data_IF_194287230135
#
_entry.id   IF_194287230135
#
_cell.length_a   1.000
_cell.length_b   1.000
_cell.length_c   1.000
_cell.angle_alpha   90.00
_cell.angle_beta   90.00
_cell.angle_gamma   90.00
#
_symmetry.space_group_name_H-M   'P 1'
#
loop_
_entity.id
_entity.type
_entity.pdbx_description
1 polymer ?
#
# COMPACT_ATOMS: atom_id res chain seq x y z
N UNK A 1 45.98 36.47 -38.87
CA UNK A 1 46.09 36.44 -37.60
C UNK A 1 45.74 36.02 -36.61
N UNK A 2 46.30 34.97 -35.70
CA UNK A 2 45.88 34.35 -34.37
C UNK A 2 45.06 35.13 -33.39
N UNK A 3 43.54 34.22 -32.89
CA UNK A 3 43.60 34.04 -31.43
C UNK A 3 42.35 32.79 -31.65
N UNK A 4 43.05 31.95 -30.62
CA UNK A 4 42.11 31.10 -30.49
C UNK A 4 41.83 30.28 -28.57
N UNK A 5 40.92 30.85 -28.46
CA UNK A 5 40.15 29.89 -27.20
C UNK A 5 39.25 29.27 -27.03
N UNK A 6 38.96 27.82 -27.13
CA UNK A 6 39.16 26.79 -25.91
C UNK A 6 38.12 26.67 -25.10
N UNK A 7 37.53 25.69 -24.72
CA UNK A 7 36.13 24.90 -24.14
C UNK A 7 35.38 25.73 -24.06
N UNK A 8 33.75 24.92 -23.94
CA UNK A 8 33.86 24.02 -23.16
C UNK A 8 32.46 22.67 -23.70
N UNK A 9 32.73 21.88 -23.60
CA UNK A 9 31.83 20.26 -23.98
C UNK A 9 30.84 20.28 -22.63
N UNK A 10 29.26 20.67 -22.79
CA UNK A 10 28.46 20.21 -21.57
C UNK A 10 27.68 19.07 -22.68
N UNK A 11 27.91 17.62 -22.72
CA UNK A 11 27.38 16.72 -23.29
C UNK A 11 26.31 16.52 -21.75
N UNK A 12 24.65 17.50 -21.78
CA UNK A 12 24.10 17.19 -20.82
C UNK A 12 22.66 15.99 -21.11
N UNK A 13 23.36 14.65 -20.78
CA UNK A 13 22.40 13.66 -21.34
C UNK A 13 21.79 13.74 -20.25
N UNK A 14 20.32 14.30 -20.70
CA UNK A 14 18.92 14.37 -19.85
C UNK A 14 18.67 12.78 -20.21
N UNK A 15 18.67 12.21 -18.88
CA UNK A 15 18.14 10.62 -18.16
C UNK A 15 16.79 10.41 -19.24
N UNK A 16 16.13 9.71 -19.62
CA UNK A 16 15.29 9.67 -19.92
C UNK A 16 13.86 9.00 -19.02
N UNK A 17 13.05 10.26 -18.91
CA UNK A 17 11.70 9.97 -18.16
C UNK A 17 11.16 8.66 -18.68
N UNK A 18 11.44 7.42 -18.02
CA UNK A 18 11.01 6.01 -18.74
C UNK A 18 9.63 6.44 -17.64
N UNK A 19 8.86 6.21 -19.26
CA UNK A 19 7.22 6.21 -18.84
C UNK A 19 6.34 5.99 -17.28
N UNK A 20 5.61 7.43 -17.88
CA UNK A 20 4.48 7.54 -17.32
C UNK A 20 3.66 6.81 -18.24
N UNK A 21 3.64 5.85 -17.76
CA UNK A 21 2.43 4.64 -18.43
C UNK A 21 1.20 5.09 -17.82
N UNK A 22 -0.13 5.55 -18.96
CA UNK A 22 -1.27 5.98 -18.75
C UNK A 22 -1.90 5.44 -17.43
N UNK A 23 -1.93 6.63 -16.54
CA UNK A 23 -2.80 6.23 -15.56
C UNK A 23 -4.00 6.22 -16.25
N UNK A 24 -4.79 5.00 -16.56
CA UNK A 24 -6.22 4.87 -16.47
C UNK A 24 -7.19 5.39 -14.56
N UNK A 25 -7.90 6.23 -15.07
CA UNK A 25 -8.59 7.13 -14.01
C UNK A 25 -9.82 5.84 -13.39
N UNK A 26 -9.98 4.88 -14.58
CA UNK A 26 -10.67 4.47 -13.56
C UNK A 26 -10.41 2.26 -13.42
N UNK A 27 -8.99 2.34 -13.26
CA UNK A 27 -8.47 1.07 -13.14
C UNK A 27 -8.47 0.71 -11.76
N UNK A 28 -9.31 0.02 -10.76
CA UNK A 28 -8.98 -0.06 -9.27
C UNK A 28 -7.58 -0.36 -9.01
N UNK A 29 -7.17 -0.85 -7.79
CA UNK A 29 -6.30 -1.53 -7.40
C UNK A 29 -6.11 -2.74 -8.56
N UNK A 30 -4.67 -3.41 -8.93
CA UNK A 30 -4.92 -4.69 -9.27
C UNK A 30 -5.08 -5.94 -8.12
N UNK A 31 -6.33 -6.76 -8.73
CA UNK A 31 -7.27 -7.59 -8.00
C UNK A 31 -5.95 -8.54 -7.68
N UNK A 32 -5.95 -9.28 -6.64
CA UNK A 32 -5.07 -10.54 -6.20
C UNK A 32 -5.38 -10.96 -4.77
N UNK A 33 -4.18 -11.45 -4.71
CA UNK A 33 -3.75 -11.71 -3.19
C UNK A 33 -2.08 -10.93 -2.85
N UNK A 34 -2.38 -10.42 -1.70
CA UNK A 34 -1.37 -9.45 -1.39
C UNK A 34 -0.46 -10.50 -0.08
N UNK A 35 0.64 -10.28 0.16
CA UNK A 35 1.26 -10.35 1.35
C UNK A 35 1.93 -9.10 1.87
N UNK A 36 1.45 -8.74 3.17
CA UNK A 36 2.47 -7.33 4.17
C UNK A 36 3.84 -7.98 4.01
N UNK A 37 4.53 -7.30 3.76
CA UNK A 37 6.19 -7.26 4.15
C UNK A 37 6.86 -5.83 5.07
N UNK A 38 6.19 -5.42 4.77
CA UNK A 38 6.29 -4.16 5.75
C UNK A 38 5.33 -3.32 6.31
N UNK A 39 5.61 -2.95 7.26
CA UNK A 39 4.87 -1.99 8.38
C UNK A 39 5.52 -0.75 9.02
N UNK A 40 5.07 0.21 9.12
CA UNK A 40 5.62 1.37 9.73
C UNK A 40 4.40 2.23 10.58
N UNK A 41 4.54 2.41 11.99
CA UNK A 41 3.49 3.13 12.28
C UNK A 41 3.98 4.35 13.52
N UNK A 42 3.70 5.43 12.66
CA UNK A 42 4.08 6.60 14.03
C UNK A 42 5.55 6.28 13.76
N UNK A 43 6.07 6.49 12.54
CA UNK A 43 7.47 6.84 12.51
C UNK A 43 8.09 5.71 13.23
N UNK A 44 7.58 4.22 13.36
CA UNK A 44 8.59 2.77 14.01
C UNK A 44 7.95 2.04 12.80
N UNK A 45 8.97 1.56 12.10
CA UNK A 45 8.96 0.04 11.78
C UNK A 45 8.54 -1.16 12.12
N UNK A 46 8.06 -1.31 12.16
CA UNK A 46 7.87 -2.90 12.51
C UNK A 46 8.77 -3.92 12.54
N UNK A 47 10.07 -4.55 13.47
CA UNK A 47 10.75 -5.30 12.73
C UNK A 47 9.74 -6.07 11.84
N UNK A 48 11.14 -6.83 11.07
CA UNK A 48 11.18 -8.02 10.26
C UNK A 48 10.70 -9.30 11.30
N UNK A 49 11.45 -9.41 12.07
CA UNK A 49 11.45 -10.55 13.04
C UNK A 49 9.92 -10.30 14.28
N UNK A 50 9.07 -9.81 14.16
CA UNK A 50 8.05 -9.80 14.34
C UNK A 50 6.79 -9.90 13.31
N UNK A 51 7.26 -9.55 12.14
CA UNK A 51 6.15 -10.06 11.13
C UNK A 51 6.57 -11.24 10.77
N UNK A 52 7.29 -11.24 10.52
CA UNK A 52 7.81 -13.28 10.59
C UNK A 52 7.03 -14.00 11.59
N UNK A 53 7.33 -13.49 12.32
CA UNK A 53 6.08 -14.17 13.74
C UNK A 53 4.54 -14.46 13.70
N UNK A 54 4.18 -13.21 12.67
CA UNK A 54 3.12 -13.24 12.51
C UNK A 54 2.40 -14.67 11.69
N UNK A 55 0.96 -15.06 11.74
CA UNK A 55 0.50 -16.38 10.73
C UNK A 55 0.17 -15.45 9.22
N UNK A 56 0.56 -16.38 7.85
CA UNK A 56 0.39 -16.35 6.83
C UNK A 56 -1.17 -15.27 6.89
N UNK A 57 -2.28 -15.77 7.90
CA UNK A 57 -3.82 -15.21 7.53
C UNK A 57 -3.29 -13.51 7.69
N UNK A 58 -2.83 -13.43 9.05
CA UNK A 58 -2.31 -11.90 9.80
C UNK A 58 -1.75 -10.89 8.70
N UNK A 59 -1.02 -11.88 7.83
CA UNK A 59 -0.02 -11.32 6.75
C UNK A 59 -0.91 -10.93 5.62
N UNK A 60 -1.87 -11.50 5.47
CA UNK A 60 -2.64 -11.81 3.47
C UNK A 60 -3.80 -10.84 3.53
N UNK A 61 -3.56 -10.34 2.70
CA UNK A 61 -4.74 -9.01 2.28
C UNK A 61 -5.11 -9.58 0.63
N UNK A 62 -6.20 -9.64 0.78
CA UNK A 62 -6.91 -9.50 -0.20
C UNK A 62 -7.51 -8.50 -1.17
N UNK A 63 -7.61 -7.82 -2.64
CA UNK A 63 -8.02 -6.87 -3.27
C UNK A 63 -8.70 -7.24 -4.29
N UNK A 64 -10.17 -6.74 -4.09
CA UNK A 64 -11.15 -6.91 -5.60
C UNK A 64 -11.70 -5.77 -6.29
N UNK A 65 -12.48 -5.16 -7.07
CA UNK A 65 -12.60 -4.19 -7.42
C UNK A 65 -12.95 -3.00 -6.64
N UNK A 66 -13.43 -3.07 -5.81
CA UNK A 66 -14.01 -2.19 -4.67
C UNK A 66 -13.67 -2.66 -3.07
N UNK A 67 -12.75 -3.46 -2.61
CA UNK A 67 -12.45 -3.75 -1.51
C UNK A 67 -11.19 -4.24 -0.84
N UNK A 68 -10.51 -4.14 -0.08
CA UNK A 68 -9.91 -4.60 0.28
C UNK A 68 -10.38 -5.14 1.60
N UNK A 69 -9.82 -6.53 2.01
CA UNK A 69 -9.73 -7.44 3.16
C UNK A 69 -8.85 -8.03 3.37
N UNK A 70 -8.48 -7.84 4.96
CA UNK A 70 -6.93 -7.92 5.68
C UNK A 70 -7.74 -9.25 6.57
N UNK A 71 -6.79 -9.58 7.52
CA UNK A 71 -7.22 -10.51 8.74
C UNK A 71 -6.98 -9.60 9.67
N UNK A 72 -8.09 -9.64 11.18
CA UNK A 72 -7.26 -8.86 11.92
C UNK A 72 -7.59 -9.59 13.40
N UNK A 73 -6.83 -10.13 14.03
CA UNK A 73 -7.53 -10.95 15.35
C UNK A 73 -8.49 -12.36 15.03
N UNK A 74 -7.99 -12.95 13.86
CA UNK A 74 -8.76 -14.32 13.09
C UNK A 74 -9.79 -13.98 12.74
N UNK A 75 -10.15 -12.95 11.91
CA UNK A 75 -11.60 -12.45 11.70
C UNK A 75 -11.35 -11.36 10.48
N UNK A 76 -12.04 -11.62 9.15
CA UNK A 76 -11.89 -10.84 7.95
C UNK A 76 -12.39 -9.16 8.15
N UNK A 77 -11.45 -8.48 8.19
CA UNK A 77 -11.62 -6.99 8.32
C UNK A 77 -11.68 -6.40 7.05
N UNK A 78 -12.91 -5.86 6.64
CA UNK A 78 -13.02 -5.40 4.91
C UNK A 78 -13.36 -3.93 5.00
N UNK A 79 -12.67 -3.48 4.16
CA UNK A 79 -12.75 -2.33 3.80
C UNK A 79 -13.06 -1.14 2.47
N UNK A 80 -14.12 -0.80 2.16
CA UNK A 80 -14.33 -0.78 1.04
C UNK A 80 -13.39 0.69 0.38
N UNK A 81 -12.74 0.56 -0.72
CA UNK A 81 -12.03 1.71 -1.05
C UNK A 81 -12.28 2.57 -2.35
N UNK A 82 -11.69 3.41 -2.98
CA UNK A 82 -11.93 4.26 -4.00
C UNK A 82 -10.33 4.71 -4.00
N UNK A 83 -10.19 5.05 -5.80
CA UNK A 83 -8.67 5.79 -5.90
C UNK A 83 -8.75 6.69 -6.45
N UNK A 84 -8.00 7.89 -6.63
CA UNK A 84 -7.81 9.11 -7.73
C UNK A 84 -6.28 8.84 -7.98
N UNK A 85 -5.78 8.20 -8.92
CA UNK A 85 -4.65 8.14 -9.58
C UNK A 85 -4.08 9.68 -10.28
N UNK A 86 -5.28 10.46 -10.74
CA UNK A 86 -4.50 11.61 -11.19
C UNK A 86 -3.98 12.88 -10.11
N UNK A 87 -4.04 12.36 -9.11
CA UNK A 87 -3.58 12.81 -8.29
C UNK A 87 -1.84 12.71 -8.19
N UNK A 88 -0.54 13.66 -7.67
CA UNK A 88 0.59 13.26 -7.28
C UNK A 88 0.37 13.56 -5.88
N UNK A 89 0.92 12.69 -5.11
CA UNK A 89 1.05 11.63 -4.90
C UNK A 89 -0.60 10.65 -5.83
N UNK A 90 -0.51 9.66 -5.94
CA UNK A 90 -2.25 8.75 -6.12
C UNK A 90 -3.00 8.92 -5.09
N UNK A 91 -4.30 8.97 -4.85
CA UNK A 91 -4.87 9.15 -3.47
C UNK A 91 -5.47 8.11 -3.59
N UNK A 92 -6.22 7.43 -1.76
CA UNK A 92 -6.61 6.91 -2.21
C UNK A 92 -7.65 6.90 -0.53
N UNK A 93 -8.55 6.39 -0.68
CA UNK A 93 -9.77 6.39 0.21
C UNK A 93 -10.50 5.28 0.78
N UNK A 94 -10.53 4.83 1.71
CA UNK A 94 -10.75 3.74 2.31
C UNK A 94 -11.67 3.86 3.49
N UNK A 95 -12.86 2.81 3.77
CA UNK A 95 -13.94 3.08 5.15
C UNK A 95 -14.03 1.90 5.23
N UNK A 96 -14.38 1.17 6.58
CA UNK A 96 -14.22 -0.02 6.80
C UNK A 96 -15.17 0.41 8.39
N UNK A 97 -15.92 -1.43 8.51
CA UNK A 97 -17.28 -0.62 9.59
C UNK A 97 -16.46 -1.06 10.94
N UNK A 98 -16.54 -0.39 11.82
CA UNK A 98 -15.63 -0.23 13.37
C UNK A 98 -16.93 -0.77 14.36
N UNK A 99 -16.39 -2.18 14.93
CA UNK A 99 -16.88 -3.19 15.71
C UNK A 99 -17.41 -2.41 17.04
N UNK A 100 -18.93 -2.74 16.79
CA UNK A 100 -19.67 -2.13 17.91
C UNK A 100 -19.99 -0.43 18.05
N UNK A 101 -19.99 -0.16 16.66
CA UNK A 101 -19.97 0.77 16.52
C UNK A 101 -21.35 1.73 15.52
N UNK A 102 -21.95 2.52 15.30
CA UNK A 102 -22.98 3.25 14.52
C UNK A 102 -22.11 3.82 13.17
N UNK A 103 -20.63 4.11 13.56
CA UNK A 103 -20.05 4.87 12.81
C UNK A 103 -19.01 4.01 12.05
N UNK A 104 -18.66 4.55 10.94
CA UNK A 104 -17.25 3.88 9.91
C UNK A 104 -16.35 4.54 10.08
N UNK A 105 -15.41 3.93 10.13
CA UNK A 105 -13.55 4.36 10.07
C UNK A 105 -13.26 4.54 8.68
N UNK A 106 -13.03 5.98 8.45
CA UNK A 106 -12.65 6.72 7.30
C UNK A 106 -10.80 6.30 7.43
N UNK A 107 -10.29 6.37 6.24
CA UNK A 107 -9.00 6.40 6.27
C UNK A 107 -8.70 7.05 4.99
N UNK A 108 -7.82 7.91 5.20
CA UNK A 108 -7.32 8.63 3.77
C UNK A 108 -5.95 8.58 3.57
N UNK A 109 -5.61 8.08 2.03
CA UNK A 109 -4.24 7.49 1.69
C UNK A 109 -3.85 8.22 0.98
N UNK A 110 -2.63 7.49 0.58
CA UNK A 110 -1.68 7.68 -1.07
C UNK A 110 -1.44 6.17 -1.11
N UNK A 111 -0.62 6.12 -2.12
CA UNK A 111 -0.33 5.18 -2.97
C UNK A 111 0.38 5.17 -3.95
N UNK A 112 1.18 3.84 -4.44
CA UNK A 112 2.11 3.58 -5.09
C UNK A 112 2.05 2.06 -5.52
N UNK A 113 2.58 1.88 -6.82
CA UNK A 113 2.53 0.56 -7.49
C UNK A 113 3.75 0.53 -8.34
N UNK A 114 4.67 -0.09 -8.17
CA UNK A 114 5.75 -0.39 -8.51
C UNK A 114 5.91 -2.03 -9.20
N UNK A 115 5.47 -2.11 -10.10
CA UNK A 115 5.44 -3.81 -10.33
C UNK A 115 4.46 -4.44 -9.86
N UNK A 116 4.72 -5.63 -9.42
CA UNK A 116 4.33 -6.76 -8.03
C UNK A 116 4.19 -5.96 -6.72
N UNK A 117 4.65 -4.49 -6.43
CA UNK A 117 4.85 -4.03 -5.28
C UNK A 117 3.83 -2.89 -4.88
N UNK A 118 2.59 -2.68 -4.35
CA UNK A 118 2.37 -1.65 -3.66
C UNK A 118 2.30 -1.10 -2.39
N UNK A 119 2.47 -0.11 -2.19
CA UNK A 119 2.36 0.83 -1.23
C UNK A 119 1.76 2.16 -0.61
N UNK A 120 0.86 1.60 0.46
CA UNK A 120 0.12 2.19 1.14
C UNK A 120 0.40 3.15 1.78
N UNK A 121 0.00 4.00 2.17
CA UNK A 121 0.25 5.09 3.60
C UNK A 121 -1.41 6.15 3.73
N UNK A 122 -1.42 5.72 4.82
CA UNK A 122 -3.20 6.18 5.11
C UNK A 122 -2.94 6.67 6.50
N UNK A 123 -3.86 7.38 6.75
CA UNK A 123 -4.47 7.90 8.52
C UNK A 123 -6.13 7.87 8.27
N UNK A 124 -6.02 7.15 9.78
CA UNK A 124 -7.28 6.69 10.17
C UNK A 124 -7.90 8.77 10.88
N UNK A 125 -8.97 9.29 9.95
CA UNK A 125 -9.58 10.69 10.55
C UNK A 125 -10.88 10.94 9.69
N UNK A 126 -11.60 11.38 10.63
CA UNK A 126 -12.71 12.12 9.73
C UNK A 126 -12.59 13.45 8.58
N UNK A 127 -11.39 13.53 8.18
CA UNK A 127 -11.43 15.09 7.43
C UNK A 127 -9.87 14.66 6.53
N UNK A 128 -10.61 14.65 5.06
CA UNK A 128 -9.41 14.04 4.30
C UNK A 128 -8.31 15.09 4.17
N UNK A 129 -8.35 16.16 4.83
CA UNK A 129 -7.02 17.07 5.01
C UNK A 129 -6.02 16.64 6.03
N UNK A 130 -6.15 15.48 6.43
CA UNK A 130 -5.06 14.64 6.80
C UNK A 130 -4.62 13.70 6.33
N UNK A 131 -4.79 13.56 4.78
CA UNK A 131 -4.21 12.53 4.09
C UNK A 131 -2.74 12.94 4.19
N UNK A 132 -2.32 12.13 4.23
CA UNK A 132 -0.64 11.61 4.13
C UNK A 132 -0.27 12.66 2.79
N UNK A 133 0.68 13.77 2.72
CA UNK A 133 1.32 14.21 1.91
C UNK A 133 2.96 13.34 0.81
N UNK A 134 3.01 12.51 1.72
CA UNK A 134 4.50 11.73 1.40
C UNK A 134 4.68 10.05 1.78
N UNK A 135 5.06 9.30 1.22
CA UNK A 135 5.52 8.05 1.60
C UNK A 135 6.36 8.31 2.55
N UNK A 136 5.87 8.50 4.46
CA UNK A 136 6.30 8.71 5.67
C UNK A 136 5.33 8.48 6.74
N UNK A 137 5.64 7.85 8.09
CA UNK A 137 4.66 8.14 9.11
C UNK A 137 6.08 9.03 9.52
N UNK A 138 5.05 9.77 10.58
CA UNK A 138 6.05 10.67 11.77
C UNK A 138 5.66 10.08 13.02
N UNK A 139 6.85 10.36 14.54
CA UNK A 139 6.12 10.51 15.57
C UNK A 139 5.00 10.98 15.97
N UNK A 140 4.31 10.24 16.85
CA UNK A 140 3.04 10.48 17.31
C UNK A 140 1.95 11.20 16.12
N UNK A 141 1.70 10.87 15.33
CA UNK A 141 1.43 10.15 13.93
C UNK A 141 -0.48 9.20 13.71
N UNK A 142 -0.74 8.89 13.33
CA UNK A 142 -2.11 7.91 13.21
C UNK A 142 -1.65 7.42 12.38
N UNK A 143 -0.48 7.78 11.42
CA UNK A 143 -0.25 6.92 10.21
C UNK A 143 0.37 5.77 10.06
N UNK A 144 -0.07 4.59 8.99
CA UNK A 144 0.09 3.63 9.05
C UNK A 144 0.60 3.87 7.43
N UNK A 145 2.21 3.06 7.15
CA UNK A 145 2.48 2.81 5.99
C UNK A 145 2.60 1.25 5.93
N UNK A 146 2.13 0.90 4.62
CA UNK A 146 2.29 -0.89 4.62
C UNK A 146 2.85 -1.27 3.00
N UNK A 147 3.21 -2.26 3.04
CA UNK A 147 4.14 -2.09 1.94
C UNK A 147 3.82 -4.06 1.59
N UNK A 148 3.45 -4.32 0.39
CA UNK A 148 2.23 -5.13 -0.18
C UNK A 148 3.25 -5.68 -1.34
N UNK A 149 3.01 -7.10 -1.31
CA UNK A 149 3.50 -7.81 -2.50
C UNK A 149 2.42 -8.92 -2.89
N UNK A 150 2.21 -8.71 -3.97
CA UNK A 150 1.38 -9.32 -5.27
C UNK A 150 1.66 -10.67 -5.48
N UNK A 151 1.03 -11.93 -4.99
CA UNK A 151 1.28 -13.40 -4.97
C UNK A 151 1.22 -13.25 -6.70
N UNK A 152 2.10 -13.68 -7.69
CA UNK A 152 2.01 -14.56 -7.97
C UNK A 152 1.22 -15.49 -9.17
N UNK A 153 0.65 -16.08 -8.06
CA UNK A 153 -0.45 -17.30 -7.67
C UNK A 153 -1.16 -16.72 -6.56
N UNK A 154 -2.84 -17.13 -6.40
CA UNK A 154 -3.40 -16.67 -5.02
C UNK A 154 -2.86 -17.84 -4.10
N UNK A 155 -1.93 -16.92 -3.10
CA UNK A 155 -1.39 -18.04 -2.21
C UNK A 155 -2.64 -17.88 -1.18
N UNK A 156 -3.59 -18.86 -1.30
CA UNK A 156 -4.96 -19.25 -0.24
C UNK A 156 -5.86 -19.82 -0.74
N UNK A 157 -5.81 -21.33 -0.97
CA UNK A 157 -7.16 -22.47 -0.67
C UNK A 157 -6.68 -22.15 0.97
N UNK A 158 -7.90 -22.52 1.47
CA UNK A 158 -7.67 -22.58 2.87
C UNK A 158 -7.23 -23.82 3.34
N UNK A 159 -6.03 -23.20 3.97
CA UNK A 159 -5.57 -24.39 4.87
C UNK A 159 -6.26 -25.56 4.65
N UNK A 160 -6.44 -27.01 4.79
CA UNK A 160 -7.18 -28.03 5.20
C UNK A 160 -6.80 -27.65 7.25
N UNK A 161 -8.33 -28.17 7.64
CA UNK A 161 -8.54 -27.96 8.91
C UNK A 161 -7.66 -28.97 9.41
N UNK A 162 -7.03 -28.51 10.67
CA UNK A 162 -6.52 -29.89 11.28
C UNK A 162 -7.37 -31.10 11.57
N UNK A 163 -6.30 -32.37 10.94
CA UNK A 163 -7.61 -33.82 10.90
C UNK A 163 -7.77 -33.62 12.65
N UNK A 164 -9.17 -34.26 12.80
CA UNK A 164 -10.01 -34.20 14.34
C UNK A 164 -8.87 -35.44 14.57
N UNK A 165 -8.17 -35.38 15.87
CA UNK A 165 -7.50 -36.11 16.69
C UNK A 165 -7.75 -37.70 16.57
N UNK A 166 -7.56 -38.61 16.66
CA UNK A 166 -7.50 -40.44 15.67
C UNK A 166 -7.36 -40.73 17.09
N UNK A 167 -8.99 -41.25 17.81
CA UNK A 167 -9.35 -41.30 19.11
C UNK A 167 -9.22 -43.23 18.76
#
# INVERSE_FOLDING_TARGET
MRRVFSTALVAMCALAIEAASGRDDKKGLPEGAYTIIAIEIGGKPIPKDLLDKATDAERALKITSDTIIATKGGKDDPATYTINSAQMPPQINMTAKRPGSSKDDKMYGIYKLDGDTLTICLVTSDDAKDRPAEFKTAPNSQAVMMTLKRNPTPALAPAPAPAPPKK
#
